data_IF_842809502501
#
_entry.id   IF_842809502501
#
_cell.length_a   1.000
_cell.length_b   1.000
_cell.length_c   1.000
_cell.angle_alpha   90.00
_cell.angle_beta   90.00
_cell.angle_gamma   90.00
#
_symmetry.space_group_name_H-M   'P 1'
#
loop_
_entity.id
_entity.type
_entity.pdbx_description
1 polymer ?
#
# COMPACT_ATOMS: atom_id res chain seq x y z
N UNK A 1 3.28 1.93 1.97
CA UNK A 1 3.81 0.69 3.23
C UNK A 1 5.07 1.12 3.48
N UNK A 2 5.93 0.61 4.34
CA UNK A 2 7.53 0.90 4.37
C UNK A 2 8.13 -0.63 3.81
N UNK A 3 9.44 -0.64 3.61
CA UNK A 3 10.02 -1.84 3.14
C UNK A 3 10.43 -2.22 4.73
N UNK A 4 11.10 -4.05 4.85
CA UNK A 4 11.23 -4.51 5.60
C UNK A 4 12.95 -4.63 5.73
N UNK A 5 13.82 -4.20 6.21
CA UNK A 5 15.02 -4.38 6.01
C UNK A 5 15.66 -5.37 6.97
N UNK A 6 15.12 -5.76 7.71
CA UNK A 6 15.22 -6.88 8.61
C UNK A 6 14.69 -8.54 8.28
N UNK A 7 15.02 -9.23 6.96
CA UNK A 7 15.14 -9.92 6.57
C UNK A 7 14.69 -11.55 7.24
N UNK A 8 15.12 -11.69 8.55
CA UNK A 8 14.72 -12.50 10.02
C UNK A 8 13.39 -12.56 9.94
N UNK A 9 12.07 -11.67 9.74
CA UNK A 9 10.74 -11.71 9.43
C UNK A 9 10.08 -12.35 8.83
N UNK A 10 11.02 -12.68 7.48
CA UNK A 10 10.61 -13.39 6.64
C UNK A 10 11.03 -15.04 6.83
N UNK A 11 12.36 -14.92 7.33
CA UNK A 11 12.71 -16.65 7.62
C UNK A 11 11.69 -17.30 9.21
N UNK A 12 11.72 -16.08 9.78
CA UNK A 12 10.82 -16.58 10.82
C UNK A 12 9.50 -17.35 10.67
N UNK A 13 8.94 -16.68 9.48
CA UNK A 13 7.09 -16.48 9.12
C UNK A 13 7.58 -17.91 8.36
N UNK A 14 8.23 -18.54 7.25
CA UNK A 14 8.40 -19.53 6.59
C UNK A 14 8.58 -20.71 7.55
N UNK A 15 9.67 -20.59 8.62
CA UNK A 15 9.89 -21.76 9.36
C UNK A 15 8.95 -21.66 10.18
N UNK A 16 8.06 -20.87 10.44
CA UNK A 16 7.01 -20.76 11.41
C UNK A 16 5.38 -21.66 10.61
N UNK A 17 5.68 -21.76 9.33
CA UNK A 17 4.26 -21.98 8.39
C UNK A 17 4.92 -23.66 7.95
N UNK A 18 6.07 -23.95 7.96
CA UNK A 18 6.76 -24.96 8.15
C UNK A 18 6.76 -26.10 9.32
N UNK A 19 6.52 -25.76 10.63
CA UNK A 19 6.81 -25.96 11.86
C UNK A 19 4.84 -26.50 12.19
N UNK A 20 4.30 -25.29 11.79
CA UNK A 20 2.91 -25.13 12.32
C UNK A 20 1.78 -24.93 11.21
N UNK A 21 1.45 -25.05 9.94
CA UNK A 21 0.92 -24.90 9.03
C UNK A 21 -0.14 -24.25 9.28
N UNK A 22 -0.95 -22.88 8.83
CA UNK A 22 -1.83 -22.02 8.96
C UNK A 22 -3.02 -22.95 8.29
N UNK A 23 -4.30 -22.70 8.96
CA UNK A 23 -5.55 -23.13 8.52
C UNK A 23 -5.55 -23.20 7.10
N UNK A 24 -6.04 -24.43 5.87
CA UNK A 24 -6.21 -24.20 4.50
C UNK A 24 -7.14 -25.50 3.95
N UNK A 25 -7.60 -25.23 2.87
CA UNK A 25 -8.82 -25.77 2.24
C UNK A 25 -8.06 -26.08 0.39
N UNK A 26 -8.38 -27.03 0.28
CA UNK A 26 -8.37 -27.41 -1.42
C UNK A 26 -9.60 -27.61 -1.70
N UNK A 27 -9.20 -26.45 -2.78
CA UNK A 27 -10.75 -26.15 -3.92
C UNK A 27 -10.24 -25.84 -5.04
N UNK A 28 -10.98 -26.63 -5.99
CA UNK A 28 -10.63 -26.76 -7.58
C UNK A 28 -9.14 -26.74 -7.86
N UNK A 29 -8.17 -27.71 -7.06
CA UNK A 29 -6.87 -27.84 -7.18
C UNK A 29 -5.91 -26.83 -6.67
N UNK A 30 -6.80 -26.07 -6.28
CA UNK A 30 -6.09 -24.37 -5.43
C UNK A 30 -6.02 -24.70 -3.88
N UNK A 31 -5.04 -24.36 -3.33
CA UNK A 31 -4.67 -24.18 -1.51
C UNK A 31 -4.99 -22.65 -1.47
N UNK A 32 -6.20 -22.55 -0.61
CA UNK A 32 -6.55 -21.15 -0.17
C UNK A 32 -6.07 -21.35 1.42
N UNK A 33 -5.66 -20.34 1.93
CA UNK A 33 -4.30 -20.45 2.88
C UNK A 33 -5.27 -19.40 4.16
N UNK A 34 -5.67 -19.16 5.39
CA UNK A 34 -5.78 -18.21 6.29
C UNK A 34 -4.22 -17.52 5.81
N UNK A 35 -4.60 -16.15 5.74
CA UNK A 35 -3.02 -15.15 6.40
C UNK A 35 -2.53 -15.52 7.47
N UNK A 36 -1.85 -15.62 7.53
CA UNK A 36 -0.82 -15.59 8.78
C UNK A 36 0.35 -14.36 9.37
N UNK A 37 -0.09 -13.74 10.52
CA UNK A 37 0.46 -12.26 10.82
C UNK A 37 2.07 -12.59 10.93
N UNK A 38 2.40 -11.14 9.94
CA UNK A 38 3.65 -10.78 9.86
C UNK A 38 4.47 -10.65 11.11
N UNK A 39 5.53 -10.65 11.63
CA UNK A 39 6.67 -10.11 12.91
C UNK A 39 6.32 -8.55 13.15
N UNK A 40 6.42 -8.23 13.89
CA UNK A 40 6.69 -6.59 13.55
C UNK A 40 8.46 -6.05 13.06
N UNK A 41 8.91 -6.01 12.32
CA UNK A 41 10.43 -5.42 11.75
C UNK A 41 10.71 -4.88 12.91
N UNK A 42 12.21 -5.23 13.27
CA UNK A 42 12.76 -4.05 14.37
C UNK A 42 13.52 -2.91 13.53
N UNK A 43 13.84 -3.08 12.42
CA UNK A 43 13.54 -1.93 11.50
C UNK A 43 12.84 -1.74 10.56
N UNK A 44 12.67 -1.00 10.07
CA UNK A 44 11.44 -0.73 9.01
C UNK A 44 12.39 0.08 7.95
N UNK A 45 12.37 -0.16 6.76
CA UNK A 45 13.22 0.09 5.27
C UNK A 45 12.56 1.86 4.92
N UNK A 46 12.94 2.12 4.06
CA UNK A 46 12.10 3.30 2.71
C UNK A 46 10.52 3.12 2.80
N UNK A 47 10.11 3.85 2.36
CA UNK A 47 8.31 3.60 2.25
C UNK A 47 8.77 2.98 0.41
N UNK A 48 7.58 2.10 0.46
CA UNK A 48 7.54 1.17 -1.19
C UNK A 48 6.27 1.84 -1.69
N UNK A 49 5.93 2.08 -2.80
CA UNK A 49 4.88 2.19 -3.35
C UNK A 49 3.87 0.56 -3.51
N UNK A 50 3.04 0.58 -2.45
CA UNK A 50 2.35 -0.71 -2.73
C UNK A 50 0.74 -0.60 -3.11
N UNK A 51 -0.12 -1.91 -3.23
CA UNK A 51 -1.58 -1.81 -3.66
C UNK A 51 -1.59 -1.18 -4.69
N UNK A 52 -1.30 -1.77 -5.90
CA UNK A 52 -0.89 -1.77 -7.18
C UNK A 52 -2.90 -2.05 -7.52
N UNK A 53 -3.87 -2.47 -7.00
CA UNK A 53 -5.41 -3.07 -7.17
C UNK A 53 -5.87 -2.32 -8.23
N UNK A 54 -5.53 -0.69 -8.27
CA UNK A 54 -6.32 0.13 -9.27
C UNK A 54 -5.26 0.65 -9.97
N UNK A 55 -4.19 0.30 -10.04
CA UNK A 55 -2.99 0.62 -11.05
C UNK A 55 -3.33 0.72 -12.74
N UNK A 56 -3.17 1.35 -13.03
CA UNK A 56 -4.06 1.47 -14.79
C UNK A 56 -2.70 2.28 -15.88
N UNK A 57 -2.71 2.24 -16.33
CA UNK A 57 -1.60 2.79 -18.04
C UNK A 57 -1.98 4.14 -18.03
N UNK A 58 -0.80 4.72 -17.87
CA UNK A 58 -0.83 6.55 -17.69
C UNK A 58 -0.70 6.92 -19.36
N UNK A 59 -1.05 6.54 -20.12
CA UNK A 59 -0.84 6.71 -21.55
C UNK A 59 -2.41 7.08 -22.42
N UNK A 60 -2.88 6.50 -21.64
CA UNK A 60 -4.31 6.56 -22.08
C UNK A 60 -5.10 7.47 -20.77
N UNK A 61 -6.28 8.26 -21.60
CA UNK A 61 -7.18 9.08 -20.65
C UNK A 61 -7.84 7.91 -19.94
N UNK A 62 -9.11 8.01 -19.01
CA UNK A 62 -9.33 7.55 -17.78
C UNK A 62 -10.86 8.55 -17.52
N UNK A 63 -11.72 7.43 -17.10
CA UNK A 63 -13.19 8.49 -16.67
C UNK A 63 -13.45 7.84 -14.92
N UNK A 64 -12.78 6.79 -15.11
CA UNK A 64 -13.13 5.88 -13.30
C UNK A 64 -12.54 6.75 -12.46
N UNK A 65 -13.69 6.53 -11.04
CA UNK A 65 -13.18 7.23 -9.77
C UNK A 65 -11.89 6.48 -9.33
N UNK A 66 -10.48 6.39 -9.26
CA UNK A 66 -9.27 5.56 -8.50
C UNK A 66 -8.77 5.96 -7.25
N UNK A 67 -9.32 7.34 -7.26
CA UNK A 67 -8.78 8.09 -5.69
C UNK A 67 -9.21 7.93 -4.50
N UNK A 68 -8.70 7.94 -3.32
CA UNK A 68 -9.98 7.82 -2.14
C UNK A 68 -10.16 9.83 -2.11
N UNK A 69 -11.83 9.92 -1.30
CA UNK A 69 -11.91 11.38 -1.57
C UNK A 69 -11.23 12.16 -0.73
N UNK A 70 -10.14 11.97 -0.22
CA UNK A 70 -9.30 13.13 0.32
C UNK A 70 -8.11 12.94 -0.73
N UNK A 71 -7.54 12.73 -1.16
CA UNK A 71 -6.68 12.46 -2.16
C UNK A 71 -7.12 12.61 -3.78
N UNK A 72 -9.02 12.93 -4.20
CA UNK A 72 -9.19 13.56 -5.31
C UNK A 72 -8.20 14.39 -5.96
N UNK A 73 -8.04 14.36 -6.81
CA UNK A 73 -7.55 15.21 -7.85
C UNK A 73 -8.81 16.26 -8.42
N UNK A 74 -8.67 17.27 -8.98
CA UNK A 74 -10.17 18.32 -9.06
C UNK A 74 -10.53 18.25 -10.42
N UNK A 75 -9.57 17.26 -11.78
CA UNK A 75 -10.10 16.46 -12.61
C UNK A 75 -11.22 14.96 -12.51
N UNK A 76 -10.93 14.49 -11.55
CA UNK A 76 -11.66 13.24 -10.97
C UNK A 76 -12.48 13.22 -10.44
N UNK A 77 -12.74 14.37 -9.32
CA UNK A 77 -13.47 15.09 -8.35
C UNK A 77 -14.74 15.69 -9.20
N UNK A 78 -14.20 16.22 -10.75
CA UNK A 78 -15.63 16.71 -11.58
C UNK A 78 -16.01 15.84 -12.74
N UNK A 79 -15.71 14.35 -12.52
CA UNK A 79 -15.59 13.66 -13.87
C UNK A 79 -14.78 13.99 -14.76
N UNK A 80 -14.01 14.71 -15.03
CA UNK A 80 -12.95 15.19 -16.36
C UNK A 80 -12.26 14.11 -16.59
N UNK A 81 -11.37 13.97 -18.12
CA UNK A 81 -10.65 12.70 -18.54
C UNK A 81 -9.50 13.04 -18.05
N UNK A 82 -8.92 12.12 -17.12
CA UNK A 82 -7.58 11.67 -16.47
C UNK A 82 -6.45 11.09 -16.82
N UNK A 83 -5.63 11.45 -16.74
CA UNK A 83 -4.51 10.31 -16.35
C UNK A 83 -3.18 10.56 -15.60
N UNK A 84 -1.80 10.35 -15.59
CA UNK A 84 -0.94 10.23 -14.97
C UNK A 84 -0.65 11.46 -13.90
N UNK A 85 -1.26 12.58 -14.34
CA UNK A 85 -1.28 14.25 -13.69
C UNK A 85 -1.53 13.78 -12.04
N UNK A 86 -2.32 12.61 -11.80
CA UNK A 86 -3.57 12.81 -10.82
C UNK A 86 -2.80 11.98 -9.45
N UNK A 87 -1.77 11.35 -9.93
CA UNK A 87 -0.67 10.60 -9.23
C UNK A 87 -0.19 11.83 -8.46
N UNK A 88 0.63 12.78 -9.27
CA UNK A 88 1.37 14.01 -9.19
C UNK A 88 0.61 14.82 -7.84
N UNK A 89 -0.82 15.17 -7.95
CA UNK A 89 -1.51 15.62 -7.09
C UNK A 89 -1.61 14.59 -5.96
N UNK A 90 -1.95 13.82 -5.81
CA UNK A 90 -1.25 12.67 -4.22
C UNK A 90 -0.22 12.68 -4.08
N UNK A 91 0.47 12.41 -5.07
CA UNK A 91 1.96 13.05 -4.10
C UNK A 91 2.17 14.29 -3.26
N UNK A 92 1.84 15.35 -3.94
CA UNK A 92 1.62 16.57 -3.28
C UNK A 92 0.60 16.52 -1.90
N UNK A 93 -0.48 15.93 -2.13
CA UNK A 93 -1.11 15.53 -0.67
C UNK A 93 -0.37 14.61 0.57
N UNK A 94 0.45 13.81 0.48
CA UNK A 94 1.12 13.33 0.99
C UNK A 94 1.79 13.48 1.61
N UNK A 95 2.98 14.70 0.54
CA UNK A 95 3.87 15.59 1.28
C UNK A 95 3.24 16.47 2.06
N UNK A 96 2.42 16.91 2.22
CA UNK A 96 2.02 18.44 2.21
C UNK A 96 1.04 17.58 4.31
N UNK A 97 0.28 16.11 3.88
CA UNK A 97 0.29 15.85 5.37
C UNK A 97 1.31 15.38 6.59
N UNK A 98 2.20 15.08 5.90
CA UNK A 98 3.34 14.30 6.41
C UNK A 98 3.98 16.01 7.01
N UNK A 99 4.22 16.84 6.24
CA UNK A 99 4.50 18.19 6.64
C UNK A 99 3.87 18.97 8.04
N UNK A 100 2.40 18.51 7.66
CA UNK A 100 1.48 19.36 8.94
C UNK A 100 1.48 18.23 10.10
N UNK A 101 1.77 17.32 9.82
CA UNK A 101 1.97 16.30 11.07
C UNK A 101 3.34 16.21 11.81
N UNK A 102 4.07 16.42 10.97
CA UNK A 102 5.88 16.81 11.64
C UNK A 102 5.64 18.16 12.58
N UNK A 103 4.85 19.28 12.33
CA UNK A 103 5.02 20.48 13.00
C UNK A 103 4.19 20.69 14.42
N UNK A 104 3.27 19.69 14.53
CA UNK A 104 2.24 19.08 15.87
C UNK A 104 3.11 18.37 16.71
N UNK A 105 4.51 17.73 16.85
CA UNK A 105 4.65 17.31 17.86
C UNK A 105 5.05 18.44 18.60
N UNK A 106 4.63 18.42 20.11
CA UNK A 106 5.28 19.21 21.33
C UNK A 106 6.81 19.10 21.82
N UNK A 107 7.50 19.76 21.28
CA UNK A 107 8.71 19.35 21.88
C UNK A 107 8.70 19.73 23.77
N UNK A 108 9.60 18.96 24.40
CA UNK A 108 9.00 19.13 26.01
C UNK A 108 9.01 19.80 26.48
#
# INVERSE_FOLDING_TARGET
MFGIEDDSVFTAFEEEELIDPCPRKTVDGRSIYVSRELQIPKAWGAPVLCDLGSAVTGKVEHLEDVQPDIYGAPEVIVEAPWSYSIDIWNTGCVVSFLSLSAVKEPTP
#
